data_IF_237177769467
#
_entry.id   IF_237177769467
#
_cell.length_a   1.000
_cell.length_b   1.000
_cell.length_c   1.000
_cell.angle_alpha   90.00
_cell.angle_beta   90.00
_cell.angle_gamma   90.00
#
_symmetry.space_group_name_H-M   'P 1'
#
loop_
_entity.id
_entity.type
_entity.pdbx_description
1 polymer ?
#
# COMPACT_ATOMS: atom_id res chain seq x y z
N UNK A 1 4.74 14.51 21.40
CA UNK A 1 4.43 13.85 21.91
C UNK A 1 3.61 12.64 21.04
N UNK A 2 4.24 11.21 21.01
CA UNK A 2 3.53 10.06 20.36
C UNK A 2 2.34 9.28 21.10
N UNK A 3 0.72 9.56 21.30
CA UNK A 3 -0.12 9.25 21.80
C UNK A 3 -0.21 7.75 21.07
N UNK A 4 0.39 6.75 21.68
CA UNK A 4 -0.03 5.59 21.34
C UNK A 4 -1.48 5.36 21.28
N UNK A 5 -2.30 4.90 19.89
CA UNK A 5 -3.49 4.77 20.02
C UNK A 5 -4.50 4.22 21.17
N UNK A 6 -5.15 4.63 22.10
CA UNK A 6 -5.83 3.64 23.07
C UNK A 6 -6.34 2.21 22.71
N UNK A 7 -7.08 2.36 21.64
CA UNK A 7 -7.65 1.16 20.96
C UNK A 7 -6.64 1.07 19.51
N UNK A 8 -6.65 -0.49 19.56
CA UNK A 8 -6.29 -0.97 17.90
C UNK A 8 -7.34 -2.24 17.14
N UNK A 9 -7.13 -1.67 15.60
CA UNK A 9 -8.10 -3.04 14.77
C UNK A 9 -7.76 -4.31 15.02
N UNK A 10 -6.35 -4.72 15.48
CA UNK A 10 -6.02 -5.71 16.17
C UNK A 10 -6.38 -6.49 17.36
N UNK A 11 -6.47 -5.54 18.48
CA UNK A 11 -6.79 -5.33 19.48
C UNK A 11 -8.48 -5.90 19.34
N UNK A 12 -9.07 -4.72 18.95
CA UNK A 12 -10.64 -5.20 18.82
C UNK A 12 -11.28 -6.44 18.20
N UNK A 13 -10.27 -7.03 17.16
CA UNK A 13 -10.82 -8.35 16.48
C UNK A 13 -10.38 -9.41 17.61
N UNK A 14 -9.49 -9.67 18.51
CA UNK A 14 -9.17 -10.29 19.75
C UNK A 14 -9.62 -10.30 20.72
N UNK A 15 -10.29 -9.33 21.32
CA UNK A 15 -11.01 -8.79 21.94
C UNK A 15 -12.36 -9.80 21.98
N UNK A 16 -12.98 -10.82 22.87
CA UNK A 16 -14.02 -11.32 23.12
C UNK A 16 -14.29 -12.33 22.07
N UNK A 17 -13.35 -13.38 21.53
CA UNK A 17 -13.16 -13.45 19.93
C UNK A 17 -13.87 -13.46 18.47
N UNK A 18 -14.10 -11.62 18.54
CA UNK A 18 -14.77 -11.45 17.97
C UNK A 18 -14.20 -11.57 16.66
N UNK A 19 -13.19 -11.73 16.43
CA UNK A 19 -12.56 -12.54 14.92
C UNK A 19 -13.05 -13.89 14.60
N UNK A 20 -13.55 -14.95 15.94
CA UNK A 20 -13.44 -15.81 15.32
C UNK A 20 -15.51 -16.33 15.49
N UNK A 21 -16.11 -15.55 16.22
CA UNK A 21 -17.58 -15.34 16.03
C UNK A 21 -17.42 -14.91 14.51
N UNK A 22 -17.17 -13.93 14.16
CA UNK A 22 -17.62 -12.99 12.86
C UNK A 22 -17.40 -14.82 11.79
N UNK A 23 -16.22 -14.77 11.89
CA UNK A 23 -15.64 -15.81 10.80
C UNK A 23 -16.49 -16.77 10.91
N UNK A 24 -17.12 -17.42 12.34
CA UNK A 24 -18.30 -18.66 12.07
C UNK A 24 -19.77 -18.21 11.50
N UNK A 25 -19.76 -17.01 11.74
CA UNK A 25 -21.04 -16.79 11.38
C UNK A 25 -21.52 -16.13 9.93
N UNK A 26 -20.26 -16.30 9.41
CA UNK A 26 -19.75 -15.78 7.52
C UNK A 26 -19.13 -16.55 6.99
N UNK A 27 -19.97 -17.83 6.35
CA UNK A 27 -19.12 -18.81 6.21
C UNK A 27 -18.92 -18.52 4.11
N UNK A 28 -19.36 -18.10 4.31
CA UNK A 28 -18.63 -17.40 2.54
C UNK A 28 -17.58 -16.64 2.53
N UNK A 29 -16.96 -15.94 3.58
CA UNK A 29 -15.93 -15.21 3.51
C UNK A 29 -14.96 -16.17 3.09
N UNK A 30 -14.01 -14.82 1.94
CA UNK A 30 -12.98 -15.56 1.06
C UNK A 30 -11.93 -16.06 2.03
N UNK A 31 -10.77 -17.10 1.51
CA UNK A 31 -10.30 -17.44 2.37
C UNK A 31 -9.18 -16.86 2.22
N UNK A 32 -9.12 -15.90 1.49
CA UNK A 32 -7.54 -14.87 1.22
C UNK A 32 -7.75 -14.05 2.07
N UNK A 33 -9.12 -13.31 2.61
CA UNK A 33 -9.43 -12.54 3.66
C UNK A 33 -9.18 -13.17 4.82
N UNK A 34 -9.65 -14.04 5.00
CA UNK A 34 -9.45 -14.94 6.46
C UNK A 34 -8.01 -15.15 6.71
N UNK A 35 -6.88 -15.62 5.50
CA UNK A 35 -5.78 -15.42 6.37
C UNK A 35 -4.87 -14.13 6.38
N UNK A 36 -5.39 -13.05 5.81
CA UNK A 36 -4.92 -11.97 5.54
C UNK A 36 -4.87 -11.36 7.07
N UNK A 37 -6.62 -11.49 7.63
CA UNK A 37 -6.67 -11.15 8.81
C UNK A 37 -5.96 -12.00 10.13
N UNK A 38 -6.22 -13.09 9.63
CA UNK A 38 -5.12 -14.22 10.99
C UNK A 38 -3.33 -14.26 10.99
N UNK A 39 -3.21 -13.45 9.99
CA UNK A 39 -1.54 -13.40 9.47
C UNK A 39 -1.65 -11.91 10.28
N UNK A 40 -2.72 -10.96 10.41
CA UNK A 40 -2.42 -9.39 11.05
C UNK A 40 -2.54 -10.04 13.02
N UNK A 41 -3.64 -10.63 13.28
CA UNK A 41 -3.56 -11.32 14.67
C UNK A 41 -2.49 -12.07 15.17
N UNK A 42 -1.69 -12.71 13.98
CA UNK A 42 -0.57 -13.29 14.49
C UNK A 42 0.75 -12.45 14.60
N UNK A 43 0.76 -11.20 14.18
CA UNK A 43 1.43 -10.52 13.99
C UNK A 43 2.69 -10.38 15.13
N UNK A 44 4.01 -10.71 15.27
CA UNK A 44 4.79 -10.90 16.68
C UNK A 44 4.89 -11.91 17.48
N UNK A 45 4.05 -13.07 17.14
CA UNK A 45 3.44 -13.81 17.81
C UNK A 45 4.59 -14.75 18.61
N UNK A 46 5.11 -14.53 19.73
CA UNK A 46 6.48 -14.84 19.92
C UNK A 46 6.76 -16.42 19.39
N UNK A 47 5.42 -17.37 19.91
CA UNK A 47 5.52 -18.87 19.67
C UNK A 47 6.06 -19.01 18.02
N UNK A 48 6.18 -18.37 17.04
CA UNK A 48 6.19 -18.15 15.90
C UNK A 48 7.73 -18.12 15.70
N UNK A 49 8.72 -17.63 17.04
CA UNK A 49 9.94 -17.02 16.80
C UNK A 49 10.05 -15.81 16.71
N UNK A 50 11.88 -15.70 17.06
CA UNK A 50 12.32 -14.29 17.15
C UNK A 50 13.87 -14.40 16.70
N UNK A 51 14.07 -12.80 16.88
CA UNK A 51 15.53 -12.73 16.83
C UNK A 51 16.26 -11.92 18.30
N UNK A 52 16.87 -13.21 19.03
CA UNK A 52 17.62 -12.00 19.61
C UNK A 52 18.99 -11.58 19.77
N UNK A 53 19.55 -10.67 20.05
CA UNK A 53 20.84 -9.75 20.01
C UNK A 53 21.21 -9.05 20.65
N UNK A 54 22.72 -8.71 21.03
CA UNK A 54 23.01 -7.20 22.06
C UNK A 54 23.51 -6.22 21.12
N UNK A 55 22.90 -4.91 21.97
CA UNK A 55 23.20 -3.98 21.58
C UNK A 55 24.37 -3.26 21.78
N UNK A 56 25.73 -3.40 21.71
CA UNK A 56 26.74 -2.79 22.23
C UNK A 56 27.07 -1.14 22.22
N UNK A 57 25.87 -0.43 21.67
CA UNK A 57 25.83 0.76 21.98
C UNK A 57 24.75 1.40 22.60
N UNK A 58 23.98 0.79 22.90
CA UNK A 58 22.86 0.40 23.84
C UNK A 58 22.78 0.25 25.17
N UNK A 59 24.00 -1.09 25.42
CA UNK A 59 24.16 -2.09 26.31
C UNK A 59 23.03 -2.72 26.41
N UNK A 60 22.17 -3.19 25.36
CA UNK A 60 20.87 -3.60 25.94
C UNK A 60 20.70 -5.08 24.95
N UNK A 61 19.76 -5.84 25.42
CA UNK A 61 19.50 -7.21 24.99
C UNK A 61 18.44 -6.98 23.96
N UNK A 62 17.98 -7.61 22.64
CA UNK A 62 17.37 -6.61 21.83
C UNK A 62 16.47 -8.48 21.17
N UNK A 63 15.43 -8.43 21.69
CA UNK A 63 14.62 -9.07 21.13
C UNK A 63 13.60 -8.45 20.14
N UNK A 64 13.65 -9.28 19.03
CA UNK A 64 12.44 -9.08 17.70
C UNK A 64 11.92 -10.26 17.15
N UNK A 65 10.79 -10.12 17.35
CA UNK A 65 9.62 -10.85 16.82
C UNK A 65 9.32 -10.95 15.48
N UNK A 66 8.77 -12.12 15.51
CA UNK A 66 8.85 -12.13 13.25
C UNK A 66 7.17 -11.14 13.09
N UNK A 67 7.94 -10.48 11.75
CA UNK A 67 6.32 -9.73 11.38
C UNK A 67 5.48 -10.19 10.26
N UNK A 68 4.54 -10.30 10.62
CA UNK A 68 3.40 -11.41 9.57
C UNK A 68 3.74 -10.62 8.00
N UNK A 69 3.85 -9.44 7.98
CA UNK A 69 3.88 -8.78 6.46
C UNK A 69 2.54 -8.81 5.40
N UNK A 70 1.75 -8.61 6.19
CA UNK A 70 0.14 -8.79 5.98
C UNK A 70 -0.20 -7.29 5.38
N UNK A 71 -1.17 -7.15 4.54
CA UNK A 71 -1.56 -6.33 3.40
C UNK A 71 -2.39 -5.29 4.83
N UNK A 72 -3.48 -5.85 5.79
CA UNK A 72 -3.79 -5.03 6.96
C UNK A 72 -3.07 -4.93 8.40
N UNK A 73 -2.05 -5.25 8.21
CA UNK A 73 -1.49 -5.26 9.46
C UNK A 73 -0.60 -3.70 9.51
N UNK A 74 -1.63 -2.98 10.77
CA UNK A 74 -0.51 -1.75 10.80
C UNK A 74 0.53 -1.29 11.05
N UNK A 75 1.41 -2.18 11.74
CA UNK A 75 2.62 -2.25 12.17
C UNK A 75 3.45 -2.78 10.56
N UNK A 76 2.95 -3.72 9.68
CA UNK A 76 4.17 -4.19 8.61
C UNK A 76 3.49 -3.23 7.53
N UNK A 77 2.54 -2.42 7.27
CA UNK A 77 2.12 -2.24 6.12
C UNK A 77 3.39 -0.54 6.37
N UNK A 78 3.17 0.00 7.68
CA UNK A 78 4.55 1.28 7.60
C UNK A 78 5.70 0.87 6.91
N UNK A 79 6.28 -0.66 7.04
CA UNK A 79 7.73 -0.64 7.17
C UNK A 79 7.54 -1.16 5.62
N UNK A 80 6.39 -1.91 4.82
CA UNK A 80 6.64 -2.01 3.56
C UNK A 80 6.04 -0.75 2.52
N UNK A 81 5.46 -0.31 2.96
CA UNK A 81 5.32 1.49 2.43
C UNK A 81 6.95 1.88 2.44
N UNK A 82 7.35 1.97 3.11
CA UNK A 82 8.54 2.98 3.47
C UNK A 82 9.77 1.88 2.19
N UNK A 83 9.69 0.24 2.27
CA UNK A 83 10.59 -0.33 1.36
C UNK A 83 9.98 0.33 -0.20
N UNK A 84 9.01 0.36 -0.45
CA UNK A 84 8.11 0.49 -1.27
C UNK A 84 8.63 1.80 -2.19
N UNK A 85 8.70 3.00 -1.14
CA UNK A 85 8.76 4.25 -1.56
C UNK A 85 10.67 4.23 -1.94
N UNK A 86 11.31 3.71 -1.41
CA UNK A 86 12.77 3.32 -2.06
C UNK A 86 13.08 2.87 -3.00
N UNK A 87 12.60 1.90 -3.26
CA UNK A 87 12.37 0.97 -4.65
C UNK A 87 11.33 2.09 -5.63
N UNK A 88 10.50 2.66 -5.28
CA UNK A 88 9.94 3.36 -6.31
C UNK A 88 10.79 4.48 -6.75
N UNK A 89 11.49 5.19 -5.70
CA UNK A 89 12.40 6.31 -5.86
C UNK A 89 13.48 6.18 -7.24
N UNK A 90 13.89 4.89 -7.03
CA UNK A 90 14.66 4.27 -7.91
C UNK A 90 14.14 4.52 -9.82
N UNK A 91 13.01 4.35 -9.60
CA UNK A 91 12.10 3.59 -10.99
C UNK A 91 11.45 5.11 -11.52
N UNK A 92 11.12 6.00 -10.68
CA UNK A 92 10.24 6.97 -11.30
C UNK A 92 11.27 7.97 -11.41
N UNK A 93 10.85 9.08 -12.44
CA UNK A 93 11.12 10.32 -13.07
C UNK A 93 11.45 11.28 -11.85
N UNK A 94 12.94 12.41 -12.27
CA UNK A 94 13.30 12.92 -10.98
C UNK A 94 12.44 14.34 -11.29
N UNK A 95 11.85 14.37 -12.34
CA UNK A 95 11.04 15.64 -12.79
C UNK A 95 9.69 15.37 -11.79
N UNK A 96 8.89 16.87 -11.66
CA UNK A 96 7.74 17.31 -11.20
C UNK A 96 6.46 16.33 -11.19
N UNK A 97 5.79 15.98 -10.83
CA UNK A 97 4.49 15.43 -11.31
C UNK A 97 3.10 16.81 -10.80
N UNK A 98 1.62 16.07 -11.45
CA UNK A 98 0.65 16.85 -11.02
C UNK A 98 0.05 14.99 -10.14
N UNK A 99 -0.22 15.70 -9.12
CA UNK A 99 -1.41 14.95 -8.17
C UNK A 99 -2.69 15.42 -8.72
N UNK A 100 -3.54 14.23 -9.18
CA UNK A 100 -4.76 14.02 -9.82
C UNK A 100 -5.80 12.55 -9.09
N UNK A 101 -6.96 13.43 -8.45
CA UNK A 101 -7.98 12.48 -7.88
C UNK A 101 -8.93 12.30 -8.93
N UNK A 102 -9.22 11.55 -9.02
CA UNK A 102 -10.54 11.19 -9.87
C UNK A 102 -11.45 10.39 -9.12
N UNK A 103 -13.06 11.22 -9.37
CA UNK A 103 -14.19 10.16 -8.31
C UNK A 103 -14.83 9.13 -9.15
N UNK A 104 -15.94 8.96 -8.81
CA UNK A 104 -17.21 7.96 -9.44
C UNK A 104 -18.79 8.64 -8.31
N UNK A 105 -19.37 8.62 -9.19
CA UNK A 105 -20.97 8.85 -9.08
C UNK A 105 -21.21 7.82 -7.55
N UNK A 106 -22.09 7.89 -6.56
CA UNK A 106 -22.48 7.09 -5.71
C UNK A 106 -23.20 5.82 -6.30
N UNK A 107 -24.11 6.06 -7.29
CA UNK A 107 -24.93 4.95 -7.77
C UNK A 107 -24.09 4.05 -8.75
N UNK A 108 -22.88 4.48 -9.35
CA UNK A 108 -21.76 3.91 -10.18
C UNK A 108 -20.98 2.78 -9.14
N UNK A 109 -20.78 2.91 -7.90
CA UNK A 109 -19.92 2.37 -7.08
C UNK A 109 -20.78 0.43 -6.82
N UNK A 110 -22.58 0.52 -7.03
CA UNK A 110 -22.72 -0.53 -6.87
C UNK A 110 -22.04 -1.57 -7.85
N UNK A 111 -21.83 -0.89 -8.87
CA UNK A 111 -21.04 -2.01 -10.21
C UNK A 111 -20.03 -2.67 -9.37
N UNK A 112 -19.14 -1.94 -8.46
CA UNK A 112 -18.16 -2.60 -8.23
C UNK A 112 -17.79 -2.96 -6.59
N UNK A 113 -18.84 -3.30 -6.23
CA UNK A 113 -19.57 -3.66 -4.48
C UNK A 113 -18.82 -5.08 -5.25
N UNK A 114 -17.80 -5.87 -4.17
CA UNK A 114 -17.67 -7.36 -3.97
C UNK A 114 -16.50 -7.56 -5.30
N UNK A 115 -16.84 -7.17 -6.52
CA UNK A 115 -15.87 -7.07 -7.56
C UNK A 115 -14.64 -6.46 -7.82
N UNK A 116 -13.61 -7.34 -7.37
CA UNK A 116 -12.57 -6.52 -7.10
C UNK A 116 -11.55 -6.81 -8.55
N UNK A 117 -11.79 -7.45 -9.37
CA UNK A 117 -11.71 -7.94 -10.97
C UNK A 117 -12.10 -6.57 -11.85
N UNK A 118 -12.97 -6.28 -11.31
CA UNK A 118 -13.96 -4.96 -12.43
C UNK A 118 -13.16 -3.59 -12.11
N UNK A 119 -12.65 -3.32 -10.32
CA UNK A 119 -11.66 -2.44 -10.21
C UNK A 119 -11.01 -1.52 -10.97
N UNK A 120 -10.27 -2.77 -11.81
CA UNK A 120 -8.94 -2.34 -13.01
C UNK A 120 -9.51 -1.56 -13.63
N UNK A 121 -10.85 -1.28 -13.76
CA UNK A 121 -11.36 -0.70 -15.27
C UNK A 121 -11.16 0.50 -14.79
N UNK A 122 -11.15 1.06 -13.22
CA UNK A 122 -11.34 2.79 -12.86
C UNK A 122 -9.72 2.51 -13.58
N UNK A 123 -8.63 1.87 -12.48
CA UNK A 123 -7.40 2.31 -12.78
C UNK A 123 -6.99 2.55 -14.62
N UNK A 124 -7.25 1.54 -15.31
CA UNK A 124 -6.88 1.90 -16.91
C UNK A 124 -7.75 2.99 -17.72
N UNK A 125 -8.62 3.10 -17.30
CA UNK A 125 -10.01 4.31 -17.65
C UNK A 125 -9.15 5.21 -17.24
N UNK A 126 -8.64 5.44 -15.92
CA UNK A 126 -7.76 7.19 -15.54
C UNK A 126 -6.48 7.06 -16.48
N UNK A 127 -6.16 6.08 -17.28
CA UNK A 127 -4.63 6.22 -17.57
C UNK A 127 -5.26 6.80 -18.92
N UNK A 128 -6.17 5.73 -19.92
CA UNK A 128 -6.42 6.63 -20.90
C UNK A 128 -7.14 7.70 -20.96
N UNK A 129 -8.30 8.36 -20.09
CA UNK A 129 -8.83 9.68 -19.82
C UNK A 129 -7.83 10.73 -19.69
N UNK A 130 -6.31 10.33 -19.01
CA UNK A 130 -5.56 11.65 -18.88
C UNK A 130 -4.31 11.42 -20.00
N UNK A 131 -4.13 10.17 -20.83
CA UNK A 131 -3.75 10.48 -22.16
C UNK A 131 -4.15 10.75 -23.26
N UNK A 132 -5.76 10.82 -23.52
CA UNK A 132 -6.24 11.43 -24.44
C UNK A 132 -6.51 12.73 -24.01
N UNK A 133 -6.62 13.64 -22.68
CA UNK A 133 -6.53 14.75 -22.44
C UNK A 133 -5.16 15.24 -23.07
N UNK A 134 -4.04 14.89 -22.49
CA UNK A 134 -2.85 15.14 -23.11
C UNK A 134 -2.55 15.11 -24.32
N UNK A 135 -3.14 14.42 -25.33
CA UNK A 135 -2.97 14.19 -26.47
C UNK A 135 -4.13 15.56 -27.10
N UNK A 136 -5.37 15.73 -26.97
CA UNK A 136 -6.08 17.24 -27.07
C UNK A 136 -5.22 18.02 -26.51
N UNK A 137 -4.72 18.42 -25.51
CA UNK A 137 -4.49 19.64 -25.17
C UNK A 137 -2.84 20.29 -25.99
N UNK A 138 -2.32 19.15 -26.76
CA UNK A 138 -1.01 19.44 -26.89
C UNK A 138 -1.19 18.96 -28.76
N UNK A 139 -2.30 18.99 -28.93
CA UNK A 139 -2.85 18.68 -30.39
C UNK A 139 -1.76 18.01 -30.62
N UNK A 140 -1.09 16.78 -30.30
CA UNK A 140 -0.33 16.09 -30.28
C UNK A 140 -0.48 14.52 -30.34
N UNK A 141 -0.14 13.21 -30.78
CA UNK A 141 0.30 11.95 -30.12
C UNK A 141 0.55 11.84 -29.30
N UNK A 142 0.86 11.98 -28.17
CA UNK A 142 1.94 11.69 -26.96
C UNK A 142 1.46 10.73 -25.93
N UNK A 143 2.55 10.37 -25.47
CA UNK A 143 2.83 9.17 -23.84
C UNK A 143 3.11 9.81 -23.06
N UNK A 144 2.14 9.35 -21.76
CA UNK A 144 2.27 10.07 -20.27
C UNK A 144 3.08 9.19 -19.58
N UNK A 145 3.30 9.64 -18.67
CA UNK A 145 3.72 8.86 -17.30
C UNK A 145 2.98 8.95 -16.41
N UNK A 146 2.01 7.80 -15.95
CA UNK A 146 1.20 8.00 -14.45
C UNK A 146 1.16 6.49 -13.96
N UNK A 147 1.35 7.02 -12.56
CA UNK A 147 1.16 6.07 -11.73
C UNK A 147 -0.06 6.23 -11.00
N UNK A 148 -0.94 5.30 -11.05
CA UNK A 148 -2.60 5.15 -10.82
C UNK A 148 -2.68 4.31 -9.05
N UNK A 149 -2.88 4.74 -8.64
CA UNK A 149 -3.42 4.18 -6.52
C UNK A 149 -4.87 4.23 -6.94
N UNK A 150 -5.11 2.54 -6.41
CA UNK A 150 -6.69 2.56 -6.13
C UNK A 150 -6.96 2.89 -5.00
N UNK A 151 -7.69 4.09 -3.93
CA UNK A 151 -8.60 3.43 -2.79
C UNK A 151 -9.99 3.31 -2.84
N UNK A 152 -10.05 2.21 -2.09
CA UNK A 152 -12.06 1.41 -2.18
C UNK A 152 -12.60 2.23 -0.74
N UNK A 153 -12.30 3.71 -0.21
CA UNK A 153 -13.07 3.75 1.55
C UNK A 153 -12.87 4.98 1.27
N UNK A 154 -14.18 5.79 1.45
CA UNK A 154 -13.77 6.91 2.63
C UNK A 154 -13.60 7.21 3.99
N UNK A 155 -13.84 8.26 4.57
CA UNK A 155 -13.30 8.26 5.86
C UNK A 155 -14.30 7.90 6.61
N UNK A 156 -15.69 7.80 5.99
CA UNK A 156 -16.41 7.13 7.08
C UNK A 156 -16.25 5.14 6.36
N UNK A 157 -15.51 5.08 5.98
CA UNK A 157 -15.13 3.17 5.87
C UNK A 157 -15.97 3.01 4.97
N UNK A 158 -17.00 3.59 4.15
CA UNK A 158 -18.23 2.93 3.37
C UNK A 158 -16.88 3.12 2.18
N UNK A 159 -17.62 2.18 0.95
CA UNK A 159 -17.18 1.62 -0.38
C UNK A 159 -17.23 2.53 -1.21
N UNK A 160 -15.64 3.47 -1.56
CA UNK A 160 -15.85 4.73 -1.91
C UNK A 160 -14.87 4.29 -3.20
N UNK A 161 -14.80 3.44 -3.88
CA UNK A 161 -13.55 3.72 -4.67
C UNK A 161 -13.67 5.25 -5.29
N UNK A 162 -11.80 4.97 -5.59
CA UNK A 162 -11.39 6.62 -6.10
C UNK A 162 -10.12 6.37 -6.32
N UNK A 163 -9.21 6.98 -7.06
CA UNK A 163 -8.26 7.41 -7.49
C UNK A 163 -7.75 8.65 -7.24
N UNK A 164 -6.24 7.72 -6.57
CA UNK A 164 -4.89 9.11 -7.04
C UNK A 164 -4.10 8.52 -7.49
N UNK A 165 -3.59 9.93 -8.60
CA UNK A 165 -2.68 9.68 -9.56
C UNK A 165 -1.43 10.44 -9.11
N UNK A 166 -0.55 9.73 -9.76
CA UNK A 166 0.83 10.74 -9.92
C UNK A 166 1.09 10.96 -11.82
N UNK A 167 0.85 12.14 -12.31
CA UNK A 167 0.85 12.24 -13.65
C UNK A 167 2.43 13.18 -13.59
N UNK A 168 3.21 12.30 -14.66
CA UNK A 168 4.25 13.37 -14.61
C UNK A 168 4.47 14.60 -15.32
N UNK A 169 4.83 15.59 -15.37
CA UNK A 169 4.57 16.72 -15.87
C UNK A 169 5.14 16.72 -17.27
N UNK A 170 5.62 15.74 -17.81
CA UNK A 170 6.46 15.51 -19.26
C UNK A 170 5.68 14.25 -20.34
N UNK A 171 6.09 14.33 -21.31
CA UNK A 171 5.31 13.05 -21.96
C UNK A 171 6.53 12.84 -23.38
N UNK A 172 6.13 11.77 -23.81
CA UNK A 172 6.71 11.58 -24.94
C UNK A 172 6.40 11.65 -26.17
N UNK A 173 6.79 12.31 -27.12
CA UNK A 173 6.43 12.73 -28.50
C UNK A 173 7.57 12.16 -29.68
N UNK A 174 7.06 11.23 -30.54
CA UNK A 174 8.04 10.96 -31.22
C UNK A 174 9.45 10.91 -30.81
N UNK A 175 9.87 9.62 -30.23
CA UNK A 175 10.71 10.00 -29.36
C UNK A 175 11.26 11.26 -28.64
N UNK A 176 11.11 12.36 -28.59
CA UNK A 176 11.16 13.08 -27.85
C UNK A 176 10.47 13.27 -26.47
N UNK A 177 11.38 14.08 -25.42
CA UNK A 177 10.41 14.13 -24.10
C UNK A 177 10.12 15.48 -24.18
N UNK A 178 9.09 15.85 -23.85
CA UNK A 178 8.42 17.52 -23.99
C UNK A 178 7.29 17.71 -22.60
N UNK A 179 7.57 18.79 -22.15
CA UNK A 179 6.77 19.23 -21.33
C UNK A 179 5.14 19.30 -21.37
N UNK A 180 4.69 19.07 -20.16
CA UNK A 180 3.31 18.70 -19.76
C UNK A 180 2.77 19.12 -18.77
N UNK A 181 2.60 20.57 -18.23
CA UNK A 181 2.38 21.26 -17.17
C UNK A 181 1.33 21.57 -16.64
N UNK A 182 0.35 21.92 -17.74
CA UNK A 182 -1.14 21.87 -17.39
C UNK A 182 -1.73 20.96 -17.51
N UNK A 183 -2.88 20.25 -16.83
CA UNK A 183 -4.03 19.23 -17.11
C UNK A 183 -5.13 19.94 -16.87
N UNK A 184 -6.36 20.36 -18.23
CA UNK A 184 -7.18 20.90 -17.98
C UNK A 184 -8.83 20.35 -17.43
N UNK A 185 -8.74 20.43 -16.53
CA UNK A 185 -9.97 20.02 -15.58
C UNK A 185 -10.89 19.91 -15.89
N UNK A 186 -11.28 20.60 -16.80
CA UNK A 186 -12.98 20.75 -17.24
C UNK A 186 -12.90 19.70 -18.10
N UNK A 187 -12.20 19.60 -19.11
CA UNK A 187 -12.21 19.11 -19.88
C UNK A 187 -11.75 17.35 -19.51
N UNK A 188 -10.67 17.23 -18.64
CA UNK A 188 -10.46 15.63 -18.45
C UNK A 188 -12.06 15.25 -17.53
N UNK A 189 -12.67 15.94 -16.91
CA UNK A 189 -13.73 15.51 -16.12
C UNK A 189 -14.86 15.11 -17.03
N UNK A 190 -15.00 15.51 -18.13
CA UNK A 190 -15.96 14.92 -19.10
C UNK A 190 -14.80 13.75 -20.08
N UNK A 191 -13.92 13.72 -20.18
CA UNK A 191 -12.70 12.57 -20.81
C UNK A 191 -12.94 11.92 -19.39
N UNK A 192 -13.10 11.72 -18.64
CA UNK A 192 -12.77 10.65 -17.45
C UNK A 192 -14.01 9.75 -17.28
N UNK A 193 -15.35 10.79 -17.53
CA UNK A 193 -16.88 10.06 -17.31
C UNK A 193 -16.87 9.21 -18.62
N UNK A 194 -16.71 9.63 -20.07
CA UNK A 194 -17.06 9.07 -21.30
C UNK A 194 -16.28 7.68 -21.61
N UNK A 195 -14.90 7.87 -21.03
CA UNK A 195 -13.97 6.69 -20.93
C UNK A 195 -14.49 5.71 -19.85
N UNK A 196 -14.44 6.01 -19.09
CA UNK A 196 -14.96 5.20 -17.81
C UNK A 196 -16.28 4.65 -17.87
N UNK A 197 -16.96 5.20 -18.62
CA UNK A 197 -18.77 4.38 -18.72
C UNK A 197 -18.17 3.79 -20.16
N UNK A 198 -17.52 4.04 -21.60
CA UNK A 198 -17.29 3.32 -22.52
C UNK A 198 -16.65 1.77 -21.99
N UNK A 199 -15.87 1.78 -20.84
CA UNK A 199 -15.01 1.20 -20.53
C UNK A 199 -16.05 -0.02 -19.77
N UNK A 200 -16.65 0.46 -18.71
CA UNK A 200 -17.67 -0.18 -18.10
C UNK A 200 -18.67 -1.15 -19.00
N UNK A 201 -18.80 -0.10 -19.89
CA UNK A 201 -19.64 -1.26 -21.14
C UNK A 201 -19.07 -1.98 -21.87
N UNK A 202 -17.88 -2.17 -21.86
CA UNK A 202 -17.25 -3.59 -22.47
C UNK A 202 -16.91 -4.30 -21.37
N UNK A 203 -17.20 -4.62 -20.35
CA UNK A 203 -16.63 -5.42 -19.40
C UNK A 203 -18.23 -6.57 -19.17
N UNK A 204 -17.75 -7.78 -19.03
CA UNK A 204 -18.83 -8.85 -18.96
C UNK A 204 -19.56 -8.59 -17.62
N UNK A 205 -20.29 -7.44 -18.00
CA UNK A 205 -21.65 -7.50 -17.03
C UNK A 205 -23.19 -7.19 -17.24
N UNK A 206 -24.05 -7.24 -15.87
CA UNK A 206 -26.01 -7.17 -16.60
C UNK A 206 -25.67 -6.06 -17.46
N UNK A 207 -26.99 -6.79 -18.76
CA UNK A 207 -27.57 -5.39 -19.24
C UNK A 207 -28.06 -3.84 -18.28
N UNK A 208 -28.78 -4.60 -17.05
CA UNK A 208 -29.07 -3.28 -16.12
C UNK A 208 -28.27 -2.43 -15.42
N UNK A 209 -26.26 -3.24 -15.38
CA UNK A 209 -25.67 -2.35 -15.02
C UNK A 209 -25.09 -1.43 -16.16
N UNK A 210 -24.89 -1.64 -17.73
CA UNK A 210 -24.78 -0.98 -18.61
C UNK A 210 -25.74 0.21 -18.85
N UNK A 211 -26.98 -0.05 -18.95
CA UNK A 211 -27.67 1.10 -18.69
C UNK A 211 -27.25 2.23 -17.34
N UNK A 212 -27.12 1.36 -16.01
CA UNK A 212 -26.68 2.53 -15.44
C UNK A 212 -25.75 3.36 -15.33
N UNK A 213 -24.97 2.58 -16.09
CA UNK A 213 -23.38 3.50 -16.03
C UNK A 213 -23.76 4.33 -17.82
N UNK A 214 -24.62 3.90 -18.65
CA UNK A 214 -24.89 4.93 -19.63
C UNK A 214 -25.76 6.18 -19.32
N UNK A 215 -26.88 5.83 -18.44
CA UNK A 215 -27.67 7.02 -17.86
C UNK A 215 -26.86 8.19 -17.13
N UNK A 216 -25.48 7.99 -16.91
CA UNK A 216 -24.35 8.58 -15.76
C UNK A 216 -24.18 9.72 -16.95
N UNK A 217 -24.27 9.39 -18.12
CA UNK A 217 -23.52 10.87 -19.31
C UNK A 217 -24.89 11.50 -18.63
N UNK A 218 -25.70 11.61 -19.08
CA UNK A 218 -27.70 12.69 -19.06
C UNK A 218 -27.00 13.19 -17.33
N UNK A 219 -27.04 12.23 -16.70
CA UNK A 219 -26.87 12.65 -15.21
C UNK A 219 -25.70 13.75 -15.12
N UNK A 220 -24.40 13.19 -15.34
CA UNK A 220 -23.67 14.03 -14.90
C UNK A 220 -23.21 14.89 -16.17
N UNK A 221 -23.85 15.81 -17.07
CA UNK A 221 -23.56 16.70 -18.28
C UNK A 221 -22.15 17.47 -18.44
N UNK A 222 -21.51 18.14 -16.72
CA UNK A 222 -20.30 18.27 -16.93
C UNK A 222 -19.25 17.48 -16.73
N UNK A 223 -19.45 15.87 -16.59
CA UNK A 223 -18.33 14.86 -16.39
C UNK A 223 -18.27 14.49 -14.79
N UNK A 224 -17.29 13.70 -14.64
CA UNK A 224 -17.00 13.60 -12.91
C UNK A 224 -16.36 14.33 -12.26
N UNK A 225 -16.06 14.02 -11.16
CA UNK A 225 -15.20 14.87 -10.16
C UNK A 225 -14.14 15.13 -10.32
N UNK A 226 -13.17 15.41 -10.96
CA UNK A 226 -11.06 15.54 -10.68
C UNK A 226 -10.93 16.70 -10.03
N UNK A 227 -9.97 16.69 -9.36
CA UNK A 227 -9.27 17.23 -8.48
C UNK A 227 -7.57 17.18 -9.24
N UNK A 228 -7.47 18.25 -9.41
CA UNK A 228 -5.81 18.89 -10.16
C UNK A 228 -4.65 19.32 -9.33
N UNK A 229 -3.86 18.85 -8.84
CA UNK A 229 -3.09 19.72 -7.65
C UNK A 229 -1.54 19.62 -8.20
N UNK A 230 -0.74 20.89 -7.98
CA UNK A 230 0.78 20.81 -7.77
C UNK A 230 1.24 19.83 -6.92
N UNK A 231 2.02 19.07 -7.34
CA UNK A 231 3.21 17.67 -6.36
C UNK A 231 4.79 18.73 -5.76
N UNK A 232 4.93 19.03 -4.69
CA UNK A 232 6.16 19.54 -4.31
C UNK A 232 7.47 19.06 -4.54
N UNK A 233 7.46 17.66 -4.38
CA UNK A 233 8.37 16.86 -4.67
C UNK A 233 8.10 15.54 -5.20
N UNK A 234 9.63 14.87 -5.98
CA UNK A 234 9.27 13.34 -6.29
C UNK A 234 9.06 12.26 -5.22
N UNK A 235 9.43 12.50 -3.61
CA UNK A 235 9.27 12.13 -2.51
C UNK A 235 7.88 12.42 -2.15
N UNK A 236 7.35 13.48 -2.46
CA UNK A 236 6.18 13.60 -2.33
C UNK A 236 5.34 13.05 -2.43
N UNK A 237 5.68 12.89 -4.13
CA UNK A 237 4.21 12.26 -4.68
C UNK A 237 4.19 10.71 -3.99
N UNK A 238 5.58 10.03 -4.17
CA UNK A 238 5.67 8.51 -4.11
C UNK A 238 5.11 8.60 -2.52
N UNK A 239 5.26 9.11 -1.34
CA UNK A 239 4.61 8.96 -0.09
C UNK A 239 3.18 8.74 -0.46
N UNK A 240 2.68 9.85 -0.70
CA UNK A 240 1.14 10.56 -1.21
C UNK A 240 0.48 9.01 -1.60
N UNK A 241 0.98 8.76 -2.74
CA UNK A 241 0.38 7.25 -3.31
C UNK A 241 0.82 5.91 -2.15
N UNK A 242 1.92 5.43 -1.91
CA UNK A 242 2.22 4.89 -0.98
C UNK A 242 1.50 4.94 0.20
N UNK A 243 0.52 5.51 0.50
CA UNK A 243 -0.48 5.38 1.86
C UNK A 243 -1.47 4.67 1.47
N UNK A 244 -2.00 4.39 0.12
CA UNK A 244 -3.01 3.62 0.17
C UNK A 244 -2.80 2.17 -0.35
N UNK A 245 -1.26 1.69 -0.71
CA UNK A 245 -0.72 0.55 -0.58
C UNK A 245 -1.37 -1.03 0.56
N UNK A 246 -0.75 -0.27 1.64
CA UNK A 246 -0.97 -1.74 2.58
C UNK A 246 -1.05 -0.93 4.00
N UNK A 247 -2.38 -0.51 4.30
CA UNK A 247 -3.20 0.19 5.59
C UNK A 247 -4.45 -0.63 5.69
N UNK A 248 -5.01 -0.66 6.70
CA UNK A 248 -6.38 -0.60 7.13
C UNK A 248 -7.01 -0.07 6.63
N UNK A 249 -8.61 -0.14 6.47
CA UNK A 249 -9.28 1.16 5.91
C UNK A 249 -9.19 1.86 6.96
N UNK A 250 -9.32 2.03 8.29
CA UNK A 250 -9.05 2.78 9.23
C UNK A 250 -7.81 3.08 10.30
N UNK A 251 -7.73 4.14 10.41
CA UNK A 251 -5.96 4.55 10.85
C UNK A 251 -6.87 4.03 12.37
N UNK A 252 -6.14 3.12 13.42
CA UNK A 252 -6.32 3.01 14.92
C UNK A 252 -6.37 4.44 15.68
N UNK A 253 -5.54 5.61 15.17
CA UNK A 253 -6.31 7.10 16.14
C UNK A 253 -7.46 7.54 15.88
N UNK A 254 -8.30 6.73 15.07
CA UNK A 254 -9.41 7.26 14.11
C UNK A 254 -10.37 6.81 15.54
N UNK A 255 -10.40 5.89 16.23
CA UNK A 255 -10.88 4.62 16.77
C UNK A 255 -11.00 5.71 18.00
N UNK A 256 -11.80 6.38 18.52
CA UNK A 256 -11.99 6.99 19.94
C UNK A 256 -12.87 6.04 21.05
N UNK A 257 -13.00 5.22 20.87
CA UNK A 257 -13.93 4.09 22.16
C UNK A 257 -14.40 2.88 21.30
N UNK A 258 -14.09 2.10 22.09
CA UNK A 258 -14.65 0.27 21.82
C UNK A 258 -15.22 0.18 23.46
N UNK A 259 -16.43 -0.35 23.86
CA UNK A 259 -17.10 -1.03 24.98
C UNK A 259 -17.45 -2.13 25.09
N UNK A 260 -16.10 -3.38 24.06
CA UNK A 260 -16.95 -4.60 24.13
C UNK A 260 -17.97 -4.71 23.10
N UNK A 261 -18.50 -4.17 22.54
CA UNK A 261 -20.21 -4.40 22.01
C UNK A 261 -20.09 -3.26 20.55
N UNK A 262 -19.58 -2.24 20.79
CA UNK A 262 -19.72 -1.00 20.03
C UNK A 262 -18.40 -0.31 19.76
N UNK A 263 -17.78 0.02 18.90
CA UNK A 263 -16.98 1.24 18.13
C UNK A 263 -17.59 2.27 17.68
N UNK A 264 -16.83 3.90 18.71
CA UNK A 264 -17.07 4.84 18.00
C UNK A 264 -15.71 4.97 17.24
N UNK A 265 -15.98 5.66 15.95
CA UNK A 265 -14.79 6.19 15.18
C UNK A 265 -14.86 7.96 15.03
N UNK A 266 -13.86 8.34 14.47
CA UNK A 266 -14.13 9.60 14.52
C UNK A 266 -14.31 9.61 13.11
N UNK A 267 -14.74 10.81 12.26
CA UNK A 267 -14.64 10.70 10.65
C UNK A 267 -14.65 12.48 10.42
N UNK A 268 -13.79 13.25 9.72
CA UNK A 268 -13.56 14.01 9.01
C UNK A 268 -13.86 14.02 7.58
N UNK A 269 -15.01 15.15 7.61
CA UNK A 269 -15.81 15.38 6.10
C UNK A 269 -14.96 16.51 5.38
N UNK A 270 -14.36 17.41 6.07
CA UNK A 270 -13.93 18.10 5.43
C UNK A 270 -13.02 18.98 6.73
N UNK A 271 -11.80 20.09 6.56
CA UNK A 271 -11.36 20.75 7.55
C UNK A 271 -11.86 21.57 8.92
N UNK A 272 -13.46 21.34 8.71
CA UNK A 272 -14.39 22.41 9.45
C UNK A 272 -15.28 21.22 10.09
N UNK A 273 -15.56 20.35 9.45
CA UNK A 273 -16.76 19.44 9.96
C UNK A 273 -15.69 18.05 10.20
N UNK A 274 -16.62 17.59 11.44
CA UNK A 274 -16.21 16.22 12.59
C UNK A 274 -17.19 15.81 13.07
N UNK A 275 -17.40 13.99 12.42
CA UNK A 275 -19.05 13.84 13.09
C UNK A 275 -18.19 12.78 13.61
N UNK A 276 -19.05 11.59 14.78
CA UNK A 276 -18.87 10.53 14.88
C UNK A 276 -19.26 9.14 14.37
N UNK A 277 -19.32 8.42 13.90
CA UNK A 277 -20.11 7.07 13.20
C UNK A 277 -19.85 6.06 14.27
N UNK A 278 -20.49 5.19 14.65
CA UNK A 278 -20.53 4.15 15.58
C UNK A 278 -21.01 2.71 14.60
N UNK A 279 -20.50 1.42 15.23
CA UNK A 279 -20.56 0.32 14.45
C UNK A 279 -20.86 -0.92 15.71
N UNK A 280 -21.57 -1.83 15.09
CA UNK A 280 -21.66 -2.94 16.15
C UNK A 280 -20.11 -3.73 15.65
N UNK A 281 -19.75 -4.54 16.56
CA UNK A 281 -18.24 -5.61 16.15
C UNK A 281 -18.38 -5.95 14.91
N UNK A 282 -19.65 -6.32 14.39
CA UNK A 282 -20.31 -7.44 13.35
C UNK A 282 -20.09 -6.08 12.65
N UNK A 283 -20.64 -5.14 12.38
CA UNK A 283 -20.33 -3.81 11.08
C UNK A 283 -19.06 -3.24 10.53
N UNK A 284 -18.26 -3.26 12.16
CA UNK A 284 -17.07 -2.52 12.18
C UNK A 284 -16.01 -3.77 11.34
N UNK A 285 -16.44 -4.95 11.35
CA UNK A 285 -15.76 -5.94 10.74
C UNK A 285 -15.68 -6.03 9.31
N UNK A 286 -17.32 -6.19 8.61
CA UNK A 286 -17.30 -6.29 7.27
C UNK A 286 -17.11 -5.17 6.68
N UNK A 287 -17.39 -3.70 7.60
CA UNK A 287 -17.11 -2.44 6.51
C UNK A 287 -14.97 -2.48 6.74
N UNK A 288 -14.52 -3.06 7.18
CA UNK A 288 -13.15 -3.32 7.36
C UNK A 288 -12.06 -4.08 6.52
N UNK A 289 -13.28 -5.00 6.17
CA UNK A 289 -12.33 -6.67 5.27
C UNK A 289 -12.73 -6.29 3.95
N UNK A 290 -13.69 -6.35 3.62
CA UNK A 290 -14.19 -5.46 2.35
C UNK A 290 -13.64 -4.36 1.19
N UNK A 291 -12.36 -3.73 1.98
CA UNK A 291 -11.41 -2.83 1.16
C UNK A 291 -10.15 -3.87 1.31
N UNK A 292 -9.95 -5.46 1.81
CA UNK A 292 -8.94 -6.03 1.39
C UNK A 292 -8.41 -6.43 0.30
N UNK A 293 -8.16 -5.95 -0.90
CA UNK A 293 -8.11 -6.49 -1.99
C UNK A 293 -7.16 -8.01 -2.46
N UNK A 294 -8.10 -8.62 -3.32
CA UNK A 294 -7.99 -10.02 -3.56
C UNK A 294 -6.57 -10.24 -3.76
N UNK A 295 -6.03 -11.48 -3.66
CA UNK A 295 -4.88 -12.19 -4.27
C UNK A 295 -4.19 -11.59 -4.94
N UNK A 296 -2.89 -11.28 -5.55
CA UNK A 296 -2.52 -10.77 -6.50
C UNK A 296 -3.14 -9.21 -7.50
N UNK A 297 -4.04 -8.62 -6.57
CA UNK A 297 -4.55 -7.35 -7.41
C UNK A 297 -3.70 -6.18 -6.90
N UNK A 298 -3.59 -5.42 -8.19
CA UNK A 298 -2.60 -4.33 -7.99
C UNK A 298 -3.30 -2.92 -7.65
N UNK A 299 -2.87 -2.72 -6.61
CA UNK A 299 -3.43 -0.98 -6.17
C UNK A 299 -3.16 -0.01 -6.37
N UNK A 300 -1.37 0.06 -6.91
CA UNK A 300 -0.99 0.98 -7.19
C UNK A 300 -0.25 0.41 -9.07
N UNK A 301 -0.77 1.10 -9.54
CA UNK A 301 -0.36 0.50 -11.19
C UNK A 301 1.01 1.47 -12.23
N UNK A 302 1.73 1.15 -12.89
CA UNK A 302 2.17 1.93 -13.37
C UNK A 302 2.13 1.81 -14.88
N UNK A 303 1.74 2.84 -15.93
CA UNK A 303 1.32 3.47 -16.62
C UNK A 303 1.93 4.40 -17.63
N UNK A 304 1.96 3.46 -19.29
CA UNK A 304 3.03 4.55 -20.21
C UNK A 304 4.30 4.96 -19.77
N UNK A 305 4.71 5.89 -19.65
CA UNK A 305 6.32 6.25 -19.45
C UNK A 305 7.00 5.00 -18.43
N UNK A 306 6.03 5.22 -17.45
CA UNK A 306 6.43 3.91 -16.08
C UNK A 306 6.46 2.40 -16.11
N UNK A 307 5.80 1.71 -17.32
CA UNK A 307 5.21 0.28 -17.74
C UNK A 307 7.24 0.07 -18.11
N UNK A 308 7.05 -1.31 -17.74
CA UNK A 308 8.38 -1.91 -17.52
C UNK A 308 8.91 -2.00 -18.83
N UNK A 309 8.39 -1.84 -20.18
CA UNK A 309 8.71 -2.11 -21.19
C UNK A 309 9.82 -0.91 -21.91
N UNK A 310 8.93 0.61 -21.52
CA UNK A 310 9.53 1.98 -21.72
C UNK A 310 10.95 2.22 -20.46
N UNK A 311 10.61 1.94 -19.60
CA UNK A 311 11.93 2.08 -18.14
C UNK A 311 13.25 1.23 -18.89
N UNK A 312 12.64 0.10 -19.22
CA UNK A 312 13.62 -1.14 -19.44
C UNK A 312 14.37 -0.15 -20.78
N UNK A 313 13.92 -0.28 -22.08
CA UNK A 313 14.28 0.56 -23.14
C UNK A 313 14.80 1.99 -22.72
N UNK A 314 14.96 2.70 -22.31
CA UNK A 314 15.28 3.95 -21.63
C UNK A 314 16.67 3.85 -21.18
N UNK A 315 16.78 2.74 -19.85
CA UNK A 315 17.78 2.12 -19.34
C UNK A 315 18.56 1.36 -20.47
N UNK A 316 18.89 1.07 -21.21
CA UNK A 316 19.28 0.54 -22.24
C UNK A 316 20.34 1.80 -23.29
N UNK A 317 19.27 2.84 -23.36
CA UNK A 317 19.85 3.83 -23.95
C UNK A 317 20.50 4.85 -23.13
N UNK A 318 20.74 4.40 -22.55
CA UNK A 318 21.62 5.49 -21.00
C UNK A 318 23.05 4.49 -20.77
N UNK A 319 23.75 5.12 -20.83
CA UNK A 319 25.14 4.67 -20.64
C UNK A 319 25.65 3.69 -18.91
N UNK A 320 24.28 4.00 -18.15
CA UNK A 320 24.42 3.70 -16.56
C UNK A 320 24.02 1.80 -16.73
N UNK A 321 25.48 1.42 -17.55
CA UNK A 321 24.85 -0.19 -17.40
C UNK A 321 26.08 -0.72 -16.21
N UNK A 322 26.92 -0.06 -15.94
CA UNK A 322 28.07 -0.65 -14.65
C UNK A 322 27.62 -0.85 -13.38
N UNK A 323 26.48 -0.13 -12.86
CA UNK A 323 25.97 -0.65 -11.37
C UNK A 323 25.85 -1.39 -11.07
N UNK A 324 24.83 -2.56 -12.01
CA UNK A 324 23.60 -3.30 -11.62
C UNK A 324 24.33 -4.98 -11.52
N UNK A 325 25.38 -5.40 -12.10
CA UNK A 325 25.91 -6.59 -12.06
C UNK A 325 26.84 -6.40 -11.07
N UNK A 326 27.24 -5.85 -10.06
CA UNK A 326 28.16 -5.94 -8.71
C UNK A 326 27.06 -6.68 -7.34
N UNK A 327 26.01 -5.98 -7.96
CA UNK A 327 24.92 -6.54 -6.89
C UNK A 327 24.39 -7.51 -7.13
N UNK A 328 24.82 -8.85 -7.86
CA UNK A 328 24.72 -10.16 -7.58
C UNK A 328 25.77 -10.81 -7.13
N UNK A 329 27.06 -10.35 -6.57
CA UNK A 329 28.39 -11.05 -6.39
C UNK A 329 28.42 -10.34 -4.91
N UNK A 330 27.44 -9.78 -3.92
CA UNK A 330 27.36 -9.71 -2.80
C UNK A 330 26.07 -10.15 -2.25
N UNK A 331 25.73 -11.23 -1.76
CA UNK A 331 24.77 -11.30 -1.00
C UNK A 331 25.41 -11.30 0.54
N UNK A 332 25.45 -10.05 0.68
CA UNK A 332 25.38 -9.39 1.94
C UNK A 332 24.54 -9.40 2.82
N UNK A 333 24.90 -10.78 4.05
CA UNK A 333 24.25 -11.07 5.22
C UNK A 333 23.78 -9.70 5.88
N UNK A 334 22.53 -9.71 5.70
CA UNK A 334 21.59 -8.42 5.90
C UNK A 334 21.51 -8.36 7.34
N UNK A 335 22.53 -6.90 7.77
CA UNK A 335 22.42 -6.51 8.48
C UNK A 335 21.70 -6.04 9.51
N UNK A 336 21.02 -6.42 10.60
CA UNK A 336 20.18 -6.36 11.25
C UNK A 336 20.51 -5.18 12.44
N UNK A 337 19.69 -4.18 12.69
CA UNK A 337 20.03 -2.83 13.30
C UNK A 337 19.26 -2.42 14.64
N UNK A 338 19.75 -2.18 15.53
CA UNK A 338 19.23 -2.00 17.12
C UNK A 338 18.06 -1.16 16.32
N UNK A 339 16.65 -1.35 17.45
CA UNK A 339 15.12 -0.85 16.87
C UNK A 339 15.61 0.28 17.55
N UNK A 340 16.62 0.43 19.08
CA UNK A 340 16.65 1.64 20.00
C UNK A 340 17.41 2.85 18.68
N UNK A 341 18.60 2.70 18.72
CA UNK A 341 19.57 3.93 18.51
C UNK A 341 20.33 3.20 16.71
N UNK A 342 19.59 2.35 16.03
CA UNK A 342 20.00 1.54 14.80
C UNK A 342 21.29 1.30 14.53
N UNK A 343 22.12 1.12 15.22
CA UNK A 343 23.74 0.60 15.02
C UNK A 343 23.48 -1.22 14.95
N UNK A 344 24.50 -1.74 14.29
CA UNK A 344 24.29 -2.60 13.84
C UNK A 344 24.57 -3.71 15.44
N UNK A 345 23.46 -4.39 15.07
CA UNK A 345 23.50 -5.70 16.61
C UNK A 345 24.60 -6.67 16.22
N UNK A 346 25.20 -6.76 17.22
CA UNK A 346 26.53 -8.25 17.03
C UNK A 346 25.58 -9.81 17.48
N UNK A 347 26.38 -10.71 17.19
CA UNK A 347 25.44 -12.22 17.58
C UNK A 347 23.93 -12.23 17.56
N UNK A 348 23.62 -11.77 16.51
CA UNK A 348 22.21 -12.24 15.98
C UNK A 348 21.74 -13.66 16.18
N UNK A 349 21.30 -14.12 17.16
CA UNK A 349 20.74 -15.43 16.39
C UNK A 349 19.25 -15.35 16.70
N UNK A 350 18.79 -16.50 15.80
CA UNK A 350 17.20 -16.60 15.48
C UNK A 350 16.35 -17.96 16.07
N UNK A 351 15.86 -17.71 16.81
CA UNK A 351 15.15 -18.69 17.82
C UNK A 351 13.72 -19.19 17.03
N UNK A 352 13.58 -20.70 17.14
CA UNK A 352 12.55 -21.23 17.07
C UNK A 352 12.16 -21.94 18.37
N UNK A 353 11.34 -21.58 18.57
CA UNK A 353 10.98 -22.33 19.98
C UNK A 353 11.20 -23.62 20.50
N UNK A 354 12.18 -24.33 21.07
CA UNK A 354 12.51 -23.97 22.53
C UNK A 354 13.87 -22.60 22.97
N UNK A 355 13.05 -21.33 24.01
CA UNK A 355 14.62 -21.43 24.13
C UNK A 355 15.54 -21.65 24.92
N UNK A 356 16.62 -22.00 24.98
CA UNK A 356 17.73 -22.32 25.56
C UNK A 356 17.54 -22.14 27.21
N UNK A 357 17.54 -23.18 27.96
CA UNK A 357 17.77 -22.85 29.93
C UNK A 357 18.73 -21.68 29.96
N UNK A 358 17.86 -20.74 30.64
CA UNK A 358 19.03 -19.33 31.20
C UNK A 358 20.53 -20.28 31.51
N UNK A 359 20.65 -21.35 32.53
CA UNK A 359 21.47 -21.73 32.93
C UNK A 359 22.40 -22.21 31.71
N UNK A 360 21.82 -22.46 30.58
CA UNK A 360 23.31 -22.78 29.51
C UNK A 360 23.39 -21.80 28.72
N UNK A 361 22.76 -20.78 28.89
CA UNK A 361 23.38 -19.28 28.39
C UNK A 361 24.34 -18.60 29.68
N UNK A 362 24.42 -18.56 30.81
CA UNK A 362 25.69 -18.31 31.39
C UNK A 362 26.65 -19.25 31.69
N UNK A 363 26.25 -20.19 31.40
CA UNK A 363 27.94 -21.41 31.12
C UNK A 363 28.31 -21.00 29.82
N UNK A 364 27.52 -20.17 29.02
CA UNK A 364 28.03 -20.17 27.58
C UNK A 364 28.68 -18.31 27.75
N UNK A 365 29.04 -17.76 28.47
CA UNK A 365 29.06 -16.38 28.94
C UNK A 365 30.64 -16.52 28.68
N UNK A 366 30.89 -17.36 29.79
CA UNK A 366 32.68 -17.68 29.82
C UNK A 366 33.43 -18.24 28.58
N UNK A 367 32.69 -18.63 27.81
CA UNK A 367 33.06 -19.31 26.86
C UNK A 367 33.34 -18.77 25.02
N UNK A 368 32.47 -17.29 25.36
CA UNK A 368 32.77 -16.20 24.17
C UNK A 368 33.62 -15.05 24.55
N UNK A 369 34.63 -15.71 25.22
CA UNK A 369 35.77 -14.55 25.59
C UNK A 369 36.79 -14.88 25.16
N UNK A 370 37.27 -16.27 24.41
CA UNK A 370 38.48 -16.61 23.85
C UNK A 370 38.25 -17.03 22.06
N UNK A 371 37.91 -16.16 21.36
CA UNK A 371 37.51 -16.50 19.57
C UNK A 371 39.23 -16.76 19.37
N UNK A 372 40.27 -16.99 19.96
CA UNK A 372 41.36 -17.83 19.55
C UNK A 372 41.87 -19.58 19.42
N UNK A 373 40.61 -20.39 20.34
CA UNK A 373 41.20 -21.62 20.16
C UNK A 373 39.94 -22.30 19.96
N UNK A 374 38.96 -22.72 18.70
CA UNK A 374 38.18 -23.37 18.29
C UNK A 374 38.55 -24.13 16.83
N UNK A 375 38.87 -25.42 16.47
CA UNK A 375 39.63 -25.53 15.14
C UNK A 375 38.65 -26.00 14.05
N UNK A 376 37.42 -25.44 13.91
CA UNK A 376 36.21 -25.58 13.00
C UNK A 376 36.11 -24.53 12.01
N UNK A 377 36.92 -23.57 12.47
CA UNK A 377 37.26 -21.80 11.76
C UNK A 377 38.26 -22.41 10.69
N UNK A 378 38.35 -23.06 10.04
CA UNK A 378 39.45 -23.16 8.77
C UNK A 378 39.30 -24.41 7.90
N UNK A 379 38.15 -24.13 7.01
CA UNK A 379 37.80 -24.70 5.95
C UNK A 379 36.34 -23.86 4.96
N UNK A 380 36.57 -22.38 5.07
CA UNK A 380 35.79 -21.44 4.52
C UNK A 380 36.86 -20.60 3.82
N UNK A 381 38.11 -20.49 3.95
CA UNK A 381 39.27 -19.49 3.26
C UNK A 381 40.35 -20.35 2.75
N UNK A 382 39.96 -21.08 2.07
CA UNK A 382 40.79 -21.39 0.58
C UNK A 382 39.68 -21.23 -0.40
#
# INVERSE_FOLDING_TARGET
>A
MYIHPRYSVRNILIDNRNWEIYKSNHPELDKYIIKEIEKMLDCCNPAKGFFYGYCEHCKKEIIMHIKCNGKVCTRCGRQYVNKWVEKAKKKIFKEAHKLVSLTIPSDLRKIFIGRWDLLKILQDSAYESIEVTACKTLRKKVKIGILVGLQTYGQDMKFHPHLHCAVLKKVKYNEKIIDFTFIPSEFLRITWRNILIKNICKADISYTEKELAYSMLERYPNGFVTNVEDSRSQEAVIRYLARYMRHPAISNSRIESYDGKNITIKVNKNKWKEFRQNFTVDEFITSLIQHIPLKNFKVVRWYGLYSRREVRLERKNSHERQETISLFLHAKRKIIKCPNCKNPLKNVEFFIYKPPDRRKIMSKLDYWIDLSSYPYARRALS
#
